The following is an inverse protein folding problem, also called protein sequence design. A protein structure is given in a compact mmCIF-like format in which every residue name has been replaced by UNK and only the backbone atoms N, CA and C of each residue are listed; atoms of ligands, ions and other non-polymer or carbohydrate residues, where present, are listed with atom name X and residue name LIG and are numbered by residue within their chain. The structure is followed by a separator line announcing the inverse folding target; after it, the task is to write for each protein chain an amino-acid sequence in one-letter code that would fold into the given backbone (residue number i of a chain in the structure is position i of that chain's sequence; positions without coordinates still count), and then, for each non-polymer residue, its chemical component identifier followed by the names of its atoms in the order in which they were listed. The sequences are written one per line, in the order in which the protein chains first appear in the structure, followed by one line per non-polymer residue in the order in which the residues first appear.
data_IF_645462720006
#
_entry.id   IF_645462720006
#
_cell.length_a   1.000
_cell.length_b   1.000
_cell.length_c   1.000
_cell.angle_alpha   90.00
_cell.angle_beta   90.00
_cell.angle_gamma   90.00
#
_symmetry.space_group_name_H-M   'P 1'
#
loop_
_entity.id
_entity.type
_entity.pdbx_description
1 polymer ?
#
# COMPACT_ATOMS: atom_id res chain seq x y z
N UNK A 1 4.59 18.99 27.59
CA UNK A 1 3.75 19.98 27.16
C UNK A 1 3.03 18.92 26.19
N UNK A 2 1.65 18.69 25.89
CA UNK A 2 1.47 18.65 24.25
C UNK A 2 0.43 19.39 24.08
N UNK A 3 0.65 19.08 22.62
CA UNK A 3 -0.14 20.59 21.56
C UNK A 3 -0.37 20.16 20.03
N UNK A 4 -1.86 20.26 19.66
CA UNK A 4 -1.89 20.31 18.32
C UNK A 4 -2.16 21.39 17.54
N UNK A 5 -1.36 21.70 16.53
CA UNK A 5 -1.64 22.83 15.63
C UNK A 5 -1.64 22.64 14.18
N UNK A 6 -2.09 23.72 13.57
CA UNK A 6 -1.89 23.07 11.96
C UNK A 6 -0.82 23.22 11.02
N UNK A 7 -0.59 22.61 10.26
CA UNK A 7 0.43 22.98 9.66
C UNK A 7 0.51 23.98 8.63
N UNK A 8 1.91 25.02 9.05
CA UNK A 8 1.63 25.82 8.30
C UNK A 8 2.18 26.03 6.65
N UNK A 9 2.74 25.13 6.59
CA UNK A 9 3.20 24.71 5.23
C UNK A 9 2.36 23.45 4.32
N UNK A 10 2.29 23.23 3.02
CA UNK A 10 1.55 22.44 2.48
C UNK A 10 2.93 20.88 2.77
N UNK A 11 1.94 19.80 2.69
CA UNK A 11 2.39 18.06 2.82
C UNK A 11 3.82 18.18 2.19
N UNK A 12 4.39 17.29 3.07
CA UNK A 12 6.11 17.29 2.57
C UNK A 12 6.53 16.22 1.41
N UNK A 13 5.48 15.35 0.98
CA UNK A 13 5.10 14.82 0.34
C UNK A 13 3.32 14.95 -0.64
N UNK A 14 3.39 14.75 -2.07
CA UNK A 14 2.73 15.00 -2.93
C UNK A 14 2.69 13.85 -3.95
N UNK A 15 1.15 13.46 -4.15
CA UNK A 15 1.40 12.65 -5.62
C UNK A 15 0.35 11.53 -5.78
N UNK A 16 0.45 10.57 -6.63
CA UNK A 16 -0.74 9.96 -6.12
C UNK A 16 0.06 8.41 -6.50
N UNK A 17 -0.79 7.19 -6.32
CA UNK A 17 -0.85 6.23 -6.02
C UNK A 17 -2.21 5.36 -7.32
N UNK A 18 -2.10 4.41 -8.00
CA UNK A 18 -2.59 3.45 -8.83
C UNK A 18 -2.41 1.71 -8.29
N UNK A 19 -3.19 1.42 -8.24
CA UNK A 19 -3.29 0.29 -8.48
C UNK A 19 -4.78 -0.62 -9.15
N UNK A 20 -4.47 -1.40 -9.94
CA UNK A 20 -5.53 -2.31 -11.14
C UNK A 20 -4.99 -3.60 -11.30
N UNK A 21 -5.95 -4.32 -10.59
CA UNK A 21 -5.56 -6.26 -11.08
C UNK A 21 -6.05 -6.03 -12.13
N UNK A 22 -5.02 -6.63 -13.04
CA UNK A 22 -4.42 -7.05 -14.46
C UNK A 22 -5.16 -8.03 -15.01
N UNK A 23 -5.10 -9.37 -13.80
CA UNK A 23 -5.88 -10.51 -13.80
C UNK A 23 -5.82 -11.10 -12.61
N UNK A 24 -6.74 -12.28 -12.22
CA UNK A 24 -7.20 -12.49 -10.84
C UNK A 24 -5.88 -12.19 -9.33
N UNK A 25 -4.62 -12.53 -9.81
CA UNK A 25 -3.84 -12.50 -9.53
C UNK A 25 -2.31 -12.20 -9.98
N UNK A 26 -2.25 -10.83 -10.51
CA UNK A 26 -1.80 -9.67 -11.23
C UNK A 26 -1.97 -8.28 -11.05
N UNK A 27 -1.65 -7.45 -9.79
CA UNK A 27 -1.93 -6.23 -10.40
C UNK A 27 -0.80 -5.50 -11.09
N UNK A 28 -1.41 -4.42 -11.22
CA UNK A 28 0.00 -3.13 -12.03
C UNK A 28 -0.52 -1.94 -10.77
N UNK A 29 0.75 -1.42 -10.57
CA UNK A 29 1.01 -0.31 -9.89
C UNK A 29 2.09 0.86 -10.64
N UNK A 30 1.24 1.90 -10.05
CA UNK A 30 2.08 3.04 -10.50
C UNK A 30 2.51 3.93 -9.21
N UNK A 31 3.68 5.01 -8.88
CA UNK A 31 3.62 5.88 -7.94
C UNK A 31 4.20 7.05 -8.58
N UNK A 32 4.04 7.98 -8.72
CA UNK A 32 4.32 9.58 -9.06
C UNK A 32 4.48 10.42 -7.59
N UNK A 33 5.39 10.63 -7.20
CA UNK A 33 5.85 11.23 -5.91
C UNK A 33 6.72 12.45 -5.97
N UNK A 34 6.11 13.60 -4.96
CA UNK A 34 7.20 14.98 -5.22
C UNK A 34 7.53 14.90 -3.79
N UNK A 35 8.65 15.19 -3.17
CA UNK A 35 8.95 15.29 -1.78
C UNK A 35 9.69 16.97 -1.90
N UNK A 36 9.04 16.63 -0.48
CA UNK A 36 10.28 18.37 -0.24
C UNK A 36 9.88 19.62 -1.06
N UNK A 37 8.51 19.45 -1.59
CA UNK A 37 8.28 20.80 -3.19
C UNK A 37 8.03 21.68 -1.60
N UNK A 38 8.69 22.76 -2.06
CA UNK A 38 8.49 23.80 -1.54
C UNK A 38 9.05 24.43 0.08
N UNK A 39 9.93 22.88 0.40
CA UNK A 39 11.03 23.15 1.42
C UNK A 39 12.12 23.78 1.67
N UNK A 40 12.55 24.63 2.23
CA UNK A 40 13.72 25.35 2.05
C UNK A 40 15.07 24.30 3.60
N UNK A 41 16.20 24.63 3.51
CA UNK A 41 17.04 25.49 4.20
C UNK A 41 16.35 25.52 5.09
N UNK A 42 16.89 25.16 7.12
CA UNK A 42 17.33 23.82 6.71
C UNK A 42 16.38 22.60 7.31
N UNK A 43 15.24 22.65 6.81
CA UNK A 43 14.44 21.61 6.81
C UNK A 43 15.50 20.25 6.00
N UNK A 44 15.11 19.51 6.27
CA UNK A 44 15.74 18.15 6.04
C UNK A 44 15.14 17.32 5.97
N UNK A 45 14.96 15.95 5.05
CA UNK A 45 14.61 15.03 4.99
C UNK A 45 15.35 13.55 5.32
N UNK A 46 15.30 13.11 6.21
CA UNK A 46 16.17 11.95 6.71
C UNK A 46 16.43 10.49 5.96
N UNK A 47 15.22 10.09 6.49
CA UNK A 47 14.25 9.29 5.38
C UNK A 47 12.56 9.35 4.76
N UNK A 48 12.41 8.47 3.78
CA UNK A 48 11.19 8.49 3.34
C UNK A 48 11.15 6.65 2.79
N UNK A 49 9.93 6.48 3.52
CA UNK A 49 9.80 4.98 2.69
C UNK A 49 8.07 4.88 2.49
N UNK A 50 7.85 4.35 1.21
CA UNK A 50 6.28 3.80 0.97
C UNK A 50 5.91 2.26 1.42
N UNK A 51 5.19 1.93 2.18
CA UNK A 51 4.58 0.43 2.33
C UNK A 51 3.18 0.63 1.96
N UNK A 52 3.20 -0.92 0.91
CA UNK A 52 2.49 -1.37 0.17
C UNK A 52 1.50 -2.05 0.98
N UNK A 53 0.80 -2.42 1.69
CA UNK A 53 0.00 -3.58 2.81
C UNK A 53 -0.67 -4.54 1.41
N UNK A 54 -0.62 -5.77 1.56
CA UNK A 54 -1.26 -6.77 0.91
C UNK A 54 -1.94 -7.96 1.90
N UNK A 55 -2.86 -7.82 3.21
CA UNK A 55 -3.06 -8.33 4.21
C UNK A 55 -3.54 -9.67 4.11
N UNK A 56 -4.64 -9.64 2.79
CA UNK A 56 -5.24 -11.11 2.50
C UNK A 56 -4.82 -11.88 1.12
N UNK A 57 -3.52 -11.55 0.56
CA UNK A 57 -3.10 -12.09 -0.63
C UNK A 57 -1.32 -12.14 0.24
N UNK A 58 -0.82 -13.10 -0.32
CA UNK A 58 0.98 -13.39 -0.41
C UNK A 58 1.54 -12.43 -1.35
N UNK A 59 2.49 -12.10 -1.75
CA UNK A 59 2.98 -11.57 -2.57
C UNK A 59 3.81 -13.22 -3.24
N UNK A 60 4.21 -13.19 -3.82
CA UNK A 60 4.82 -14.28 -4.45
C UNK A 60 6.22 -13.07 -5.54
N UNK A 61 5.74 -12.65 -6.16
CA UNK A 61 7.40 -11.88 -6.95
C UNK A 61 6.86 -10.40 -6.84
N UNK A 62 7.81 -9.57 -7.38
CA UNK A 62 7.63 -8.11 -7.32
C UNK A 62 8.33 -7.46 -8.67
N UNK A 63 8.18 -7.14 -10.24
CA UNK A 63 8.67 -6.83 -11.33
C UNK A 63 8.57 -5.45 -11.39
N UNK A 64 9.74 -4.36 -11.38
CA UNK A 64 9.27 -2.68 -11.07
C UNK A 64 10.12 -2.73 -10.82
N UNK A 65 11.05 -1.01 -11.23
CA UNK A 65 12.37 -0.57 -11.18
C UNK A 65 11.90 0.94 -10.42
N UNK A 66 11.65 1.39 -9.33
CA UNK A 66 12.00 2.54 -9.01
C UNK A 66 12.75 3.59 -9.63
N UNK A 67 12.50 5.02 -9.77
CA UNK A 67 13.56 5.71 -10.58
C UNK A 67 14.72 6.18 -9.57
N UNK A 68 14.22 6.02 -7.88
CA UNK A 68 14.88 6.55 -7.34
C UNK A 68 14.83 5.34 -5.55
N UNK A 69 15.64 4.72 -4.66
CA UNK A 69 15.30 3.71 -4.04
C UNK A 69 15.80 2.65 -4.10
N UNK A 70 15.13 1.98 -3.35
CA UNK A 70 15.31 0.53 -3.50
C UNK A 70 13.94 -0.23 -2.93
N UNK A 71 13.88 -0.92 -3.09
CA UNK A 71 12.34 -2.36 -2.99
C UNK A 71 12.46 -3.28 -2.37
N UNK A 72 12.03 -3.76 -1.65
CA UNK A 72 11.72 -4.78 -0.61
C UNK A 72 10.78 -5.31 -0.73
N UNK A 73 10.37 -6.74 -0.83
CA UNK A 73 9.51 -7.59 -0.78
C UNK A 73 9.13 -8.68 0.63
N UNK A 74 8.22 -8.76 1.16
CA UNK A 74 8.09 -9.94 2.08
C UNK A 74 6.21 -9.92 1.67
N UNK A 75 6.13 -11.05 2.42
CA UNK A 75 4.64 -11.86 2.46
C UNK A 75 3.59 -11.08 1.78
N UNK A 76 3.57 -10.47 2.64
CA UNK A 76 2.18 -9.03 2.94
C UNK A 76 2.24 -7.74 2.67
N UNK A 77 3.15 -7.18 2.11
CA UNK A 77 3.90 -6.10 2.10
C UNK A 77 5.02 -6.10 0.77
N UNK A 78 5.03 -5.00 0.62
CA UNK A 78 5.81 -4.33 -0.72
C UNK A 78 6.21 -3.05 0.19
N UNK A 79 7.70 -3.25 0.06
CA UNK A 79 8.14 -1.69 0.65
C UNK A 79 9.40 -0.99 0.09
N UNK A 80 8.53 0.24 0.00
CA UNK A 80 9.66 1.21 -1.58
C UNK A 80 10.70 2.27 -0.71
N UNK A 81 12.18 2.19 -0.47
CA UNK A 81 12.51 2.90 0.23
C UNK A 81 13.07 4.40 -0.68
N UNK A 82 12.59 5.30 -0.77
CA UNK A 82 12.75 6.24 -1.74
C UNK A 82 14.06 6.85 -1.08
N UNK A 83 14.12 7.58 -0.06
CA UNK A 83 15.09 7.36 0.90
C UNK A 83 15.71 7.53 2.14
N UNK A 84 17.02 6.60 2.18
CA UNK A 84 17.63 5.88 3.05
C UNK A 84 18.28 6.76 4.19
N UNK A 85 18.12 6.13 5.17
CA UNK A 85 18.86 7.54 6.73
C UNK A 85 20.50 7.51 6.08
N UNK A 86 21.17 8.61 6.24
CA UNK A 86 22.31 8.77 5.84
C UNK A 86 23.20 9.66 4.67
N UNK A 87 21.77 9.64 3.42
CA UNK A 87 21.41 10.21 2.25
C UNK A 87 20.44 11.30 2.17
N UNK A 88 20.08 11.67 3.65
CA UNK A 88 18.89 13.31 3.32
C UNK A 88 19.15 13.73 2.62
N UNK A 89 17.81 14.51 2.21
CA UNK A 89 17.98 15.60 1.35
C UNK A 89 17.60 16.63 1.70
N UNK A 90 17.96 18.44 1.54
CA UNK A 90 18.31 19.16 2.05
C UNK A 90 18.13 20.17 0.97
N UNK A 91 16.76 21.34 1.08
CA UNK A 91 16.80 22.47 0.19
C UNK A 91 16.32 21.75 -1.06
N UNK A 92 16.09 20.71 -1.67
CA UNK A 92 16.18 20.57 -3.14
C UNK A 92 14.95 19.47 -2.99
N UNK A 93 13.91 19.43 -4.16
CA UNK A 93 12.76 18.58 -4.50
C UNK A 93 13.26 17.59 -5.27
N UNK A 94 12.32 16.50 -5.13
CA UNK A 94 12.77 14.82 -5.14
C UNK A 94 11.62 14.73 -6.09
N UNK A 95 11.97 14.21 -7.41
CA UNK A 95 10.52 13.10 -8.27
C UNK A 95 11.13 11.98 -8.27
N UNK A 96 9.89 11.42 -7.35
CA UNK A 96 9.81 9.65 -7.95
C UNK A 96 8.95 9.00 -8.39
N UNK A 97 9.09 8.06 -9.42
CA UNK A 97 8.42 7.29 -10.07
C UNK A 97 8.50 5.80 -9.37
N UNK A 98 7.39 5.13 -9.64
CA UNK A 98 7.68 3.66 -9.11
C UNK A 98 6.69 2.81 -9.64
N UNK A 99 6.75 2.69 -11.27
CA UNK A 99 6.02 1.61 -11.77
C UNK A 99 6.23 -0.06 -11.41
N UNK A 100 5.35 -0.96 -11.39
CA UNK A 100 5.64 -2.36 -11.06
C UNK A 100 4.24 -3.21 -11.63
N UNK A 101 4.71 -4.41 -10.92
CA UNK A 101 3.55 -5.43 -11.14
C UNK A 101 3.78 -5.77 -10.10
N UNK A 102 3.06 -6.57 -9.26
CA UNK A 102 2.48 -7.59 -8.71
C UNK A 102 1.93 -8.30 -8.45
N UNK A 103 3.31 -9.87 -8.25
CA UNK A 103 1.80 -11.20 -8.63
C UNK A 103 2.09 -11.86 -7.15
N UNK A 104 0.54 -12.11 -7.19
CA UNK A 104 0.50 -12.77 -5.48
C UNK A 104 -0.11 -14.21 -6.00
N UNK A 105 0.14 -15.10 -4.87
CA UNK A 105 -0.13 -16.52 -4.67
C UNK A 105 -2.04 -16.87 -5.17
N UNK A 106 -1.94 -17.70 -5.59
CA UNK A 106 -3.34 -18.10 -6.16
C UNK A 106 -4.24 -17.71 -4.56
N UNK A 107 -5.59 -17.40 -4.95
CA UNK A 107 -6.86 -17.11 -4.09
C UNK A 107 -7.01 -18.82 -3.69
N UNK A 108 -6.71 -19.05 -2.31
CA UNK A 108 -7.21 -20.47 -1.58
C UNK A 108 -8.25 -19.83 -0.78
N UNK A 109 -9.69 -20.24 -1.20
CA UNK A 109 -10.56 -19.66 -0.20
C UNK A 109 -10.45 -20.52 0.81
N UNK A 110 -10.20 -19.85 2.20
CA UNK A 110 -10.16 -20.46 3.88
C UNK A 110 -11.61 -21.63 3.64
N UNK A 111 -11.29 -22.50 3.42
CA UNK A 111 -12.01 -23.62 3.83
C UNK A 111 -12.28 -23.23 5.67
N UNK A 112 -13.55 -22.92 5.66
CA UNK A 112 -13.82 -23.37 7.60
C UNK A 112 -13.94 -24.36 7.92
N UNK A 113 -13.21 -24.84 8.92
CA UNK A 113 -13.46 -26.19 9.26
C UNK A 113 -14.77 -26.08 9.21
N UNK A 114 -15.48 -27.09 8.43
CA UNK A 114 -17.23 -27.16 9.24
C UNK A 114 -17.09 -28.48 10.49
N UNK A 115 -17.14 -27.80 11.62
CA UNK A 115 -17.59 -28.18 13.10
C UNK A 115 -19.04 -28.44 12.86
N UNK A 116 -19.30 -29.85 12.56
CA UNK A 116 -20.60 -30.10 12.94
C UNK A 116 -21.86 -30.07 12.20
N UNK A 117 -22.23 -30.76 11.59
CA UNK A 117 -23.64 -31.28 11.49
C UNK A 117 -23.48 -32.94 11.25
N UNK A 118 -23.90 -34.05 12.45
CA UNK A 118 -24.92 -35.13 12.80
C UNK A 118 -25.88 -35.19 12.30
N UNK A 119 -26.50 -36.21 11.70
CA UNK A 119 -27.83 -36.31 11.20
C UNK A 119 -28.23 -37.19 9.52
N UNK A 120 -27.86 -37.98 8.86
CA UNK A 120 -28.41 -39.03 9.86
C UNK A 120 -29.60 -39.73 7.88
N UNK A 121 -28.76 -41.34 7.60
CA UNK A 121 -29.51 -41.78 6.81
C UNK A 121 -30.33 -41.13 5.31
N UNK A 122 -29.90 -41.94 4.28
CA UNK A 122 -31.03 -43.07 3.60
C UNK A 122 -30.07 -43.57 2.80
N UNK A 123 -29.73 -44.80 2.96
CA UNK A 123 -29.62 -45.58 1.92
C UNK A 123 -30.43 -46.06 1.08
N UNK A 124 -30.14 -47.03 -0.02
CA UNK A 124 -30.49 -47.82 -1.48
C UNK A 124 -29.86 -47.02 -2.75
N UNK A 125 -29.56 -47.25 -3.54
CA UNK A 125 -29.24 -48.90 -3.91
C UNK A 125 -28.55 -48.74 -4.83
N UNK A 126 -27.46 -50.08 -5.44
CA UNK A 126 -26.85 -50.45 -6.80
C UNK A 126 -27.60 -50.15 -8.15
N UNK A 127 -26.49 -50.00 -9.15
CA UNK A 127 -26.44 -50.87 -10.43
C UNK A 127 -25.44 -50.19 -11.22
N UNK A 128 -24.35 -50.97 -11.58
CA UNK A 128 -23.70 -51.28 -12.71
C UNK A 128 -24.43 -52.19 -13.96
N UNK A 129 -24.43 -51.57 -15.27
CA UNK A 129 -24.54 -51.48 -16.36
C UNK A 129 -23.44 -51.01 -17.24
N UNK A 130 -22.48 -51.59 -17.88
CA UNK A 130 -21.85 -51.41 -19.40
C UNK A 130 -22.66 -52.13 -20.30
N UNK A 131 -22.66 -51.18 -21.55
CA UNK A 131 -23.04 -51.55 -22.49
C UNK A 131 -22.20 -50.60 -23.72
N UNK A 132 -21.21 -50.61 -24.53
CA UNK A 132 -20.62 -50.36 -25.49
C UNK A 132 -21.19 -49.68 -27.06
N UNK A 133 -20.37 -48.80 -27.38
CA UNK A 133 -20.25 -48.06 -28.56
C UNK A 133 -21.42 -47.49 -29.46
N UNK A 134 -20.30 -46.16 -29.82
CA UNK A 134 -20.99 -45.68 -30.93
C UNK A 134 -19.75 -44.30 -31.07
N UNK A 135 -19.53 -44.31 -32.33
CA UNK A 135 -18.60 -42.89 -32.95
C UNK A 135 -19.76 -42.13 -33.34
N UNK A 136 -18.35 -40.98 -33.07
CA UNK A 136 -18.65 -39.28 -33.02
C UNK A 136 -17.50 -38.52 -32.83
N UNK A 137 -16.42 -38.99 -33.28
CA UNK A 137 -15.61 -38.16 -33.37
C UNK A 137 -15.30 -36.52 -34.14
N UNK A 138 -16.42 -35.54 -33.74
CA UNK A 138 -16.35 -34.96 -34.47
C UNK A 138 -17.77 -33.03 -33.18
N UNK A 139 -16.89 -33.17 -32.24
CA UNK A 139 -17.34 -32.41 -31.23
C UNK A 139 -16.55 -31.83 -30.17
N UNK A 140 -15.23 -32.29 -29.81
CA UNK A 140 -14.46 -31.98 -28.34
C UNK A 140 -14.08 -31.13 -29.03
N UNK A 141 -13.06 -30.33 -30.34
CA UNK A 141 -12.49 -28.83 -30.68
C UNK A 141 -13.41 -27.93 -30.67
N UNK A 142 -14.89 -27.86 -31.02
CA UNK A 142 -15.72 -27.00 -30.78
C UNK A 142 -16.25 -26.24 -29.47
N UNK A 143 -16.24 -27.90 -28.48
CA UNK A 143 -16.81 -27.23 -27.05
C UNK A 143 -15.49 -26.63 -26.27
N UNK A 144 -14.13 -27.06 -27.04
CA UNK A 144 -13.27 -26.17 -26.47
C UNK A 144 -12.49 -24.63 -26.99
N UNK A 145 -12.89 -24.74 -27.84
CA UNK A 145 -13.18 -23.38 -28.64
C UNK A 145 -14.13 -22.75 -28.02
N UNK A 146 -15.26 -23.06 -27.78
CA UNK A 146 -16.54 -22.08 -27.38
C UNK A 146 -16.21 -22.12 -25.26
N UNK A 147 -15.47 -22.44 -25.03
CA UNK A 147 -15.11 -22.71 -23.51
C UNK A 147 -13.66 -21.79 -23.40
N UNK A 148 -13.10 -21.80 -24.62
CA UNK A 148 -11.64 -20.59 -24.40
C UNK A 148 -12.01 -19.45 -25.23
N UNK A 149 -13.46 -18.51 -25.77
CA UNK A 149 -13.82 -17.45 -25.86
C UNK A 149 -14.71 -16.65 -25.26
N UNK A 150 -14.80 -17.64 -23.89
CA UNK A 150 -15.57 -16.98 -22.51
C UNK A 150 -14.77 -16.01 -21.39
N UNK A 151 -13.57 -16.12 -21.82
CA UNK A 151 -12.69 -15.53 -20.64
C UNK A 151 -11.72 -14.27 -21.51
N UNK A 152 -11.81 -12.68 -21.49
CA UNK A 152 -11.91 -12.27 -20.41
C UNK A 152 -13.53 -11.03 -20.17
N UNK A 153 -14.16 -11.65 -19.57
CA UNK A 153 -15.14 -10.43 -18.70
C UNK A 153 -14.18 -10.02 -17.59
N UNK A 154 -13.76 -8.76 -17.37
CA UNK A 154 -13.10 -8.32 -15.87
C UNK A 154 -13.45 -9.08 -15.38
N UNK A 155 -12.75 -9.67 -14.44
CA UNK A 155 -13.28 -10.39 -13.21
C UNK A 155 -14.22 -9.29 -12.09
N UNK A 156 -15.46 -9.74 -12.22
CA UNK A 156 -16.02 -9.25 -11.11
C UNK A 156 -16.01 -8.93 -9.61
N UNK A 157 -14.64 -8.52 -9.28
CA UNK A 157 -14.07 -8.56 -8.04
C UNK A 157 -14.50 -7.73 -6.78
N UNK A 158 -16.05 -7.45 -7.16
CA UNK A 158 -16.98 -6.78 -5.99
C UNK A 158 -17.10 -7.85 -4.98
N UNK A 159 -15.97 -7.98 -4.08
CA UNK A 159 -15.98 -8.61 -2.89
C UNK A 159 -16.35 -7.37 -1.47
N UNK A 160 -17.67 -7.52 -1.23
CA UNK A 160 -17.87 -6.07 -0.64
C UNK A 160 -16.44 -5.87 0.72
N UNK A 161 -15.82 -6.59 1.06
CA UNK A 161 -14.98 -6.18 2.30
C UNK A 161 -13.62 -6.21 1.49
N UNK A 162 -12.96 -6.71 0.45
CA UNK A 162 -11.69 -6.46 0.07
C UNK A 162 -11.24 -5.18 -1.03
N UNK A 163 -12.30 -3.95 -0.93
CA UNK A 163 -11.66 -3.29 -1.27
C UNK A 163 -10.99 -2.02 -0.30
N UNK A 164 -10.95 -1.94 0.83
CA UNK A 164 -10.57 -1.60 1.98
C UNK A 164 -8.94 -2.47 1.97
N UNK A 165 -8.31 -3.48 1.60
CA UNK A 165 -7.10 -4.31 1.86
C UNK A 165 -6.21 -3.64 0.90
N UNK A 166 -6.46 -2.94 -0.52
CA UNK A 166 -5.87 -2.78 -1.43
C UNK A 166 -5.78 -1.55 -1.81
N UNK A 167 -6.30 -0.42 -1.08
CA UNK A 167 -6.84 1.10 -1.55
C UNK A 167 -5.75 1.93 -1.22
N UNK A 168 -4.93 1.47 0.02
CA UNK A 168 -3.62 2.40 0.18
C UNK A 168 -2.43 1.95 0.16
N UNK A 169 -1.35 2.98 0.13
CA UNK A 169 -0.34 2.84 0.42
C UNK A 169 0.16 3.71 1.63
N UNK A 170 0.57 3.35 2.76
CA UNK A 170 1.56 4.40 3.99
C UNK A 170 2.78 4.54 3.83
N UNK A 171 3.01 6.00 4.06
CA UNK A 171 3.91 6.75 4.06
C UNK A 171 5.10 6.72 5.60
N UNK A 172 6.05 6.27 5.58
CA UNK A 172 6.66 6.83 6.57
C UNK A 172 7.96 7.77 6.52
N UNK A 173 7.78 8.77 7.00
CA UNK A 173 9.11 9.64 6.90
C UNK A 173 9.47 10.29 8.31
N UNK A 174 10.86 10.83 7.87
CA UNK A 174 11.67 11.39 9.00
C UNK A 174 11.78 13.07 8.32
N UNK A 175 12.01 14.11 9.31
CA UNK A 175 12.57 15.64 8.96
C UNK A 175 13.09 15.94 9.87
N UNK A 176 14.23 17.01 9.86
CA UNK A 176 15.09 17.29 10.67
C UNK A 176 15.45 18.86 10.48
N UNK A 177 15.39 19.13 11.45
CA UNK A 177 15.93 20.92 11.34
C UNK A 177 15.00 21.98 11.81
N UNK A 178 13.62 21.81 11.96
CA UNK A 178 12.83 22.50 11.95
C UNK A 178 11.26 22.01 12.54
N UNK A 179 10.27 23.00 12.59
CA UNK A 179 9.27 22.41 13.36
C UNK A 179 7.88 22.78 11.77
N UNK A 180 7.21 21.97 11.69
CA UNK A 180 5.93 22.02 10.64
C UNK A 180 4.40 22.98 11.35
N UNK A 181 4.54 22.74 12.28
CA UNK A 181 3.67 24.12 13.10
C UNK A 181 4.39 25.54 13.59
N UNK A 182 5.47 25.80 13.70
CA UNK A 182 6.01 27.14 13.63
C UNK A 182 6.46 27.02 14.88
N UNK A 183 6.41 26.12 15.92
CA UNK A 183 6.43 26.09 17.24
C UNK A 183 8.36 26.16 17.41
N UNK A 184 8.67 27.09 18.27
CA UNK A 184 9.95 27.31 18.26
C UNK A 184 10.05 27.22 20.42
N UNK A 185 11.73 27.14 20.14
CA UNK A 185 12.08 27.50 21.83
C UNK A 185 13.26 28.43 21.57
N UNK A 186 12.67 29.17 23.41
CA UNK A 186 14.15 30.63 23.16
C UNK A 186 14.83 29.55 24.33
N UNK A 187 15.95 29.29 24.20
CA UNK A 187 16.89 28.73 25.04
C UNK A 187 17.33 30.31 26.45
N UNK A 188 17.24 31.14 25.64
CA UNK A 188 17.74 32.46 26.52
C UNK A 188 17.01 32.55 27.28
N UNK A 189 15.77 32.59 27.84
CA UNK A 189 14.78 32.58 28.83
C UNK A 189 15.05 31.68 30.02
N UNK A 190 16.19 30.77 29.48
CA UNK A 190 16.48 29.75 30.80
C UNK A 190 17.44 30.39 31.82
N UNK A 191 17.18 30.25 32.53
CA UNK A 191 18.18 30.52 33.49
C UNK A 191 18.35 29.72 34.86
N UNK A 192 19.21 30.17 35.62
CA UNK A 192 20.02 28.53 36.42
C UNK A 192 20.89 29.50 37.56
N UNK A 193 19.97 28.91 38.78
CA UNK A 193 21.11 29.62 40.42
C UNK A 193 21.96 28.61 40.84
N UNK A 194 22.94 29.07 41.10
CA UNK A 194 23.88 29.94 41.24
C UNK A 194 23.96 30.35 39.35
N UNK A 195 24.18 31.67 39.06
CA UNK A 195 24.34 32.17 37.89
C UNK A 195 25.30 31.51 37.04
N UNK A 196 25.25 30.17 36.27
CA UNK A 196 26.03 29.39 35.21
C UNK A 196 26.06 29.72 33.58
N UNK A 197 26.41 29.60 32.88
CA UNK A 197 27.08 29.71 31.53
C UNK A 197 26.67 27.95 31.01
N UNK A 198 25.14 27.32 31.35
CA UNK A 198 25.12 26.32 30.75
C UNK A 198 24.41 25.95 29.48
N UNK A 199 25.46 25.00 28.66
CA UNK A 199 25.24 24.59 27.33
C UNK A 199 23.92 24.13 27.28
N UNK A 200 22.85 24.91 25.97
CA UNK A 200 21.53 24.20 26.11
C UNK A 200 21.85 23.69 24.64
N UNK A 201 20.96 22.52 24.68
CA UNK A 201 21.05 21.75 23.26
C UNK A 201 19.55 21.54 22.91
N UNK A 202 18.85 21.53 21.80
CA UNK A 202 17.52 21.09 21.57
C UNK A 202 17.62 20.32 20.35
N UNK A 203 16.80 20.00 19.77
CA UNK A 203 16.57 19.79 18.24
C UNK A 203 15.49 19.35 18.13
N UNK A 204 14.63 19.44 16.73
CA UNK A 204 13.36 19.33 16.18
C UNK A 204 13.99 18.42 15.18
N UNK A 205 12.92 17.43 15.34
CA UNK A 205 12.50 15.93 14.57
C UNK A 205 10.79 15.93 14.09
N UNK A 206 10.34 16.15 12.57
CA UNK A 206 8.91 15.89 12.69
C UNK A 206 9.39 14.39 12.04
N UNK A 207 7.79 13.53 12.44
CA UNK A 207 7.62 11.85 11.89
C UNK A 207 6.42 12.01 10.99
N UNK A 208 6.38 11.64 10.00
CA UNK A 208 4.72 11.25 9.72
C UNK A 208 4.08 10.25 10.92
N UNK A 209 2.61 10.52 10.85
CA UNK A 209 1.71 9.81 11.65
C UNK A 209 1.06 8.72 10.49
N UNK A 210 -0.43 8.95 10.80
CA UNK A 210 -1.08 7.85 9.83
C UNK A 210 -0.67 9.29 7.78
N UNK A 211 0.33 8.81 7.41
CA UNK A 211 0.15 9.50 6.19
C UNK A 211 0.18 8.41 5.28
N UNK A 212 -0.99 8.84 4.26
CA UNK A 212 -1.53 7.46 3.32
C UNK A 212 -1.80 8.37 2.27
N UNK A 213 -1.80 7.58 1.42
CA UNK A 213 -1.81 7.86 -0.16
C UNK A 213 -3.07 6.78 -0.52
N UNK A 214 -3.93 7.36 -0.84
CA UNK A 214 -4.99 6.48 -1.47
C UNK A 214 -5.29 6.10 -2.78
N UNK A 215 -5.40 4.76 -3.13
CA UNK A 215 -5.68 4.52 -4.49
C UNK A 215 -6.45 5.11 -5.58
N UNK A 216 -6.01 5.93 -6.57
CA UNK A 216 -6.55 6.62 -7.55
C UNK A 216 -7.65 6.62 -7.95
N UNK A 217 -7.84 4.61 -8.68
CA UNK A 217 -7.87 3.55 -9.15
C UNK A 217 -9.51 2.86 -8.33
N UNK A 218 -9.29 2.99 -6.71
CA UNK A 218 -10.34 2.45 -6.03
C UNK A 218 -11.58 3.43 -5.71
N UNK A 219 -12.86 2.63 -5.37
CA UNK A 219 -13.68 3.89 -4.68
C UNK A 219 -13.19 4.42 -3.63
N UNK A 220 -12.99 5.79 -3.91
CA UNK A 220 -13.07 6.81 -3.16
C UNK A 220 -13.39 6.75 -2.22
N UNK A 221 -12.28 6.67 -0.72
CA UNK A 221 -12.96 6.89 0.32
C UNK A 221 -13.44 8.29 0.28
N UNK A 222 -14.73 8.86 0.74
CA UNK A 222 -15.14 9.98 0.50
C UNK A 222 -14.71 11.01 1.17
N UNK A 223 -13.49 12.06 1.09
CA UNK A 223 -13.12 12.88 2.15
C UNK A 223 -14.16 14.30 2.67
N UNK A 224 -14.33 14.20 3.73
CA UNK A 224 -15.69 15.12 4.37
C UNK A 224 -14.92 15.99 4.01
N UNK A 225 -15.58 16.89 3.65
CA UNK A 225 -15.99 17.97 2.76
C UNK A 225 -15.49 18.98 3.65
N UNK A 226 -14.58 20.41 4.30
CA UNK A 226 -14.96 21.17 5.22
C UNK A 226 -15.66 21.56 5.14
N UNK A 227 -16.44 21.66 6.16
CA UNK A 227 -17.68 22.76 5.94
C UNK A 227 -17.14 24.28 6.10
N UNK A 228 -18.33 24.64 4.92
CA UNK A 228 -18.35 26.23 4.48
C UNK A 228 -18.41 26.53 5.80
#
# INVERSE_FOLDING_TARGET
MRYQAFCGMGPPIKGFYQLSMVSENEGALLFKLRLMEGYRAPLSMDFCTVTMPFPRRRVLSFDGTPSIGTVSVAEHLVEWKIITTGRGISGKNVEATFPGTVKFAPWQPQRLPTSGAVLGNMEDEESDAETESTNNMANVEDLLMEKMNKDLQAVDLEEPFCWQAYDYAKVSFKMMGGSLSGMSIDPKSVSIFPAVKAPVEFSTQVTSGDYILWNTLGKCPVAATPKA
#
